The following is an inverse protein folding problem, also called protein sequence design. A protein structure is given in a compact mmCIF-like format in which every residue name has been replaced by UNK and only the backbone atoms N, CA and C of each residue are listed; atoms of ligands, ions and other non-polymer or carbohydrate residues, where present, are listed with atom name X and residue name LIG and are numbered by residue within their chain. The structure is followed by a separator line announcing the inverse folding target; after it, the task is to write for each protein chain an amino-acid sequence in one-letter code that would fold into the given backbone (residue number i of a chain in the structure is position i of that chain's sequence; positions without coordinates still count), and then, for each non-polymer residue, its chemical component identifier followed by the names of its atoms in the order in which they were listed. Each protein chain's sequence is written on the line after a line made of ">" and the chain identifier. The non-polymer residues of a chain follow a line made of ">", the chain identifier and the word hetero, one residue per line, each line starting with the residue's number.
data_IF_098201646889
#
_entry.id   IF_098201646889
#
_cell.length_a   1.000
_cell.length_b   1.000
_cell.length_c   1.000
_cell.angle_alpha   90.00
_cell.angle_beta   90.00
_cell.angle_gamma   90.00
#
_symmetry.space_group_name_H-M   'P 1'
#
loop_
_entity.id
_entity.type
_entity.pdbx_description
1 polymer ?
#
# COMPACT_ATOMS: atom_id res chain seq x y z
N UNK A 1 7.79 -9.53 0.52
CA UNK A 1 6.19 -9.52 0.19
C UNK A 1 5.60 -9.26 1.86
N UNK A 2 5.74 -10.90 2.85
CA UNK A 2 5.21 -10.33 4.00
C UNK A 2 5.17 -9.22 4.85
N UNK A 3 6.63 -8.83 5.18
CA UNK A 3 6.87 -7.56 5.82
C UNK A 3 6.16 -6.32 5.71
N UNK A 4 6.19 -6.16 4.20
CA UNK A 4 5.43 -5.09 3.53
C UNK A 4 3.73 -5.20 3.54
N UNK A 5 3.38 -6.45 3.82
CA UNK A 5 1.87 -6.43 4.00
C UNK A 5 1.51 -6.77 5.58
N UNK A 6 2.38 -6.75 6.69
CA UNK A 6 2.36 -6.43 7.68
C UNK A 6 2.29 -5.13 7.70
N UNK A 7 3.03 -4.24 7.24
CA UNK A 7 3.26 -3.08 7.27
C UNK A 7 2.38 -2.14 6.48
N UNK A 8 1.35 -2.70 5.36
CA UNK A 8 0.03 -2.19 4.77
C UNK A 8 -1.06 -2.57 5.90
N UNK A 9 -1.27 -3.65 6.71
CA UNK A 9 -2.12 -3.50 7.94
C UNK A 9 -1.97 -2.76 8.67
N UNK A 10 -0.66 -2.46 8.99
CA UNK A 10 0.40 -1.51 10.55
C UNK A 10 -0.66 -0.10 9.47
N UNK A 11 0.00 -0.16 8.77
CA UNK A 11 -1.08 1.44 7.78
C UNK A 11 -2.08 1.63 7.77
N UNK A 12 -3.09 0.50 7.35
CA UNK A 12 -4.26 0.73 7.39
C UNK A 12 -5.08 0.55 9.05
N UNK A 13 -4.81 0.05 9.75
CA UNK A 13 -4.92 0.18 11.07
C UNK A 13 -4.71 1.88 11.81
N UNK A 14 -3.33 2.80 11.23
CA UNK A 14 -2.58 3.81 11.92
C UNK A 14 -3.65 4.90 10.85
N UNK A 15 -4.44 4.46 9.55
CA UNK A 15 -5.32 5.31 8.96
C UNK A 15 -6.91 5.33 9.65
N UNK A 16 -7.28 4.11 10.25
CA UNK A 16 -8.94 3.92 11.24
C UNK A 16 -8.03 4.67 12.38
N UNK A 17 -7.11 5.12 12.92
CA UNK A 17 -6.70 5.80 13.96
C UNK A 17 -7.09 7.27 13.97
N UNK A 18 -6.42 7.44 12.46
CA UNK A 18 -6.70 8.96 12.09
C UNK A 18 -7.95 9.36 11.85
N UNK A 19 -9.13 8.45 11.46
CA UNK A 19 -10.21 8.44 11.71
C UNK A 19 -11.42 8.88 12.31
N UNK A 20 -10.82 7.78 13.34
CA UNK A 20 -11.58 7.63 15.01
C UNK A 20 -11.17 8.71 15.67
N UNK A 21 -10.11 9.68 15.44
CA UNK A 21 -9.28 10.97 16.32
C UNK A 21 -10.00 12.06 15.68
N UNK A 22 -10.70 12.20 14.68
CA UNK A 22 -11.21 13.51 13.63
C UNK A 22 -12.62 13.09 14.51
N UNK A 23 -13.03 11.75 14.20
CA UNK A 23 -14.60 11.67 15.08
C UNK A 23 -14.85 11.78 16.41
N UNK A 24 -13.73 11.83 17.71
CA UNK A 24 -13.78 11.90 18.95
C UNK A 24 -14.33 13.11 19.46
N UNK A 25 -15.01 12.38 20.85
CA UNK A 25 -14.96 13.92 21.97
C UNK A 25 -13.74 14.78 22.02
N UNK A 26 -13.56 15.50 22.81
CA UNK A 26 -12.46 16.43 22.95
C UNK A 26 -11.63 16.21 23.49
N UNK A 27 -11.91 15.29 24.52
CA UNK A 27 -10.66 14.89 25.39
C UNK A 27 -10.21 13.81 25.24
N UNK A 28 -11.03 12.49 24.21
CA UNK A 28 -10.02 11.65 23.36
C UNK A 28 -9.31 11.55 22.15
N UNK A 29 -10.14 12.77 21.61
CA UNK A 29 -9.25 14.10 20.75
C UNK A 29 -7.93 14.45 21.01
N UNK A 30 -7.99 15.11 22.01
CA UNK A 30 -6.68 15.64 22.73
C UNK A 30 -5.38 14.17 22.90
N UNK A 31 -6.29 13.11 23.61
CA UNK A 31 -4.72 11.82 23.93
C UNK A 31 -4.56 11.55 22.70
N UNK A 32 -5.14 11.25 21.91
CA UNK A 32 -4.96 10.60 20.61
C UNK A 32 -4.48 11.38 19.97
N UNK A 33 -3.90 12.91 19.61
CA UNK A 33 -3.36 13.96 18.86
C UNK A 33 -1.36 13.73 19.33
N UNK A 34 -1.21 13.38 20.71
CA UNK A 34 -0.26 13.26 21.40
C UNK A 34 0.26 12.08 20.98
N UNK A 35 -0.57 10.53 20.18
CA UNK A 35 -0.11 9.66 19.48
C UNK A 35 0.19 10.10 18.25
N UNK A 36 -0.20 10.73 17.45
CA UNK A 36 0.32 11.29 16.59
C UNK A 36 0.32 10.51 14.91
N UNK A 37 -0.81 9.45 15.07
CA UNK A 37 -1.34 8.53 14.33
C UNK A 37 -1.36 8.97 12.64
N UNK A 38 -1.56 10.10 12.60
CA UNK A 38 -1.33 10.44 11.47
C UNK A 38 0.24 10.96 10.70
N UNK A 39 1.34 11.43 11.38
CA UNK A 39 2.53 11.21 11.10
C UNK A 39 2.97 10.12 10.70
N UNK A 40 2.70 8.61 12.05
CA UNK A 40 3.01 7.54 11.46
C UNK A 40 2.57 7.12 10.53
N UNK A 41 0.96 7.30 9.99
CA UNK A 41 0.48 6.68 8.91
C UNK A 41 1.19 7.36 7.79
N UNK A 42 1.54 9.01 7.67
CA UNK A 42 2.36 9.36 6.59
C UNK A 42 3.58 8.74 6.27
N UNK A 43 4.25 8.25 7.64
CA UNK A 43 5.68 7.49 7.44
C UNK A 43 5.93 6.18 6.88
N UNK A 44 5.09 5.70 7.22
CA UNK A 44 4.54 4.00 6.84
C UNK A 44 4.15 4.25 5.47
N UNK A 45 3.47 4.56 4.95
CA UNK A 45 2.37 4.93 3.98
C UNK A 45 3.57 5.35 2.85
N UNK A 46 4.28 6.43 2.96
CA UNK A 46 5.52 6.89 2.37
C UNK A 46 6.46 5.86 1.58
N UNK A 47 7.11 4.74 3.32
CA UNK A 47 7.77 3.83 2.81
C UNK A 47 7.47 2.95 2.16
N UNK A 48 6.09 2.23 2.31
CA UNK A 48 5.49 1.53 1.21
C UNK A 48 5.82 2.12 -0.07
N UNK A 49 4.91 3.10 -0.23
CA UNK A 49 4.86 3.65 -1.72
C UNK A 49 6.31 3.21 -1.91
N UNK A 50 7.78 3.74 -1.77
CA UNK A 50 9.06 4.04 -1.81
C UNK A 50 9.40 1.96 -2.30
N UNK A 51 9.26 1.79 -1.43
CA UNK A 51 9.65 0.10 -1.71
C UNK A 51 8.70 -0.46 -3.00
N UNK A 52 7.43 -0.37 -2.84
CA UNK A 52 6.67 -0.95 -4.16
C UNK A 52 7.34 -0.58 -5.52
N UNK A 53 7.77 0.71 -5.50
CA UNK A 53 8.01 0.90 -6.62
C UNK A 53 9.08 0.80 -6.92
N UNK A 54 10.47 0.86 -5.96
CA UNK A 54 11.63 0.22 -6.15
C UNK A 54 11.60 -1.25 -6.46
N UNK A 55 10.74 -2.30 -5.68
CA UNK A 55 10.34 -3.37 -6.01
C UNK A 55 9.61 -3.82 -7.46
N UNK A 56 8.72 -3.44 -7.93
CA UNK A 56 7.96 -3.63 -8.44
C UNK A 56 8.90 -3.25 -10.45
N UNK A 57 9.91 -2.20 -10.55
CA UNK A 57 11.09 -1.95 -10.89
C UNK A 57 11.88 -2.67 -11.16
N UNK A 58 12.62 -3.21 -10.02
CA UNK A 58 13.38 -4.39 -9.78
C UNK A 58 12.89 -5.74 -10.50
N UNK A 59 11.41 -6.04 -10.25
CA UNK A 59 11.05 -7.87 -10.77
C UNK A 59 10.98 -7.32 -11.71
N UNK A 60 10.10 -6.56 -12.40
CA UNK A 60 10.61 -6.40 -14.28
C UNK A 60 11.53 -6.21 -14.59
N UNK A 61 12.29 -5.65 -14.24
CA UNK A 61 14.04 -5.15 -14.57
C UNK A 61 14.81 -6.80 -14.87
N UNK A 62 14.57 -7.26 -13.42
CA UNK A 62 15.30 -8.84 -13.16
C UNK A 62 14.23 -9.84 -14.28
N UNK A 63 13.26 -10.34 -14.41
CA UNK A 63 12.15 -10.72 -15.14
C UNK A 63 12.76 -10.27 -16.98
N UNK A 64 12.95 -9.48 -17.38
CA UNK A 64 13.23 -9.25 -18.33
C UNK A 64 14.79 -9.76 -18.75
N UNK A 65 15.62 -9.22 -17.73
CA UNK A 65 16.58 -9.83 -17.84
C UNK A 65 17.06 -10.83 -18.12
N UNK A 66 16.68 -11.92 -17.14
CA UNK A 66 16.67 -13.28 -17.22
C UNK A 66 15.49 -14.02 -18.44
N UNK A 67 14.39 -13.57 -18.45
CA UNK A 67 13.64 -14.44 -19.85
C UNK A 67 13.53 -13.63 -20.72
N UNK A 68 13.77 -12.63 -21.21
CA UNK A 68 14.00 -11.75 -22.60
C UNK A 68 13.05 -11.12 -23.00
N UNK A 69 12.14 -11.40 -21.73
CA UNK A 69 10.34 -10.91 -22.05
C UNK A 69 9.42 -10.57 -20.62
N UNK A 70 8.69 -9.95 -20.90
CA UNK A 70 7.98 -9.59 -19.52
C UNK A 70 6.51 -10.32 -19.36
N UNK A 71 6.38 -11.37 -18.58
CA UNK A 71 5.25 -11.92 -18.53
C UNK A 71 3.70 -11.06 -17.52
N UNK A 72 3.37 -10.82 -18.35
CA UNK A 72 1.54 -10.34 -17.80
C UNK A 72 1.09 -11.20 -17.20
N UNK A 73 1.50 -11.76 -16.16
CA UNK A 73 0.48 -12.37 -14.93
C UNK A 73 -0.50 -11.47 -13.85
N UNK A 74 -1.63 -12.12 -13.40
CA UNK A 74 -2.40 -11.43 -12.52
C UNK A 74 -1.37 -11.02 -11.14
N UNK A 75 -0.38 -11.54 -10.97
CA UNK A 75 0.84 -10.84 -9.77
C UNK A 75 1.34 -9.32 -10.30
N UNK A 76 1.89 -9.08 -11.86
CA UNK A 76 2.50 -7.93 -12.27
C UNK A 76 0.69 -7.10 -12.21
N UNK A 77 -0.24 -7.46 -12.70
CA UNK A 77 -1.38 -6.80 -12.97
C UNK A 77 -1.65 -6.05 -11.41
N UNK A 78 -1.88 -7.04 -10.32
CA UNK A 78 -2.02 -6.35 -9.17
C UNK A 78 -0.86 -5.56 -8.40
N UNK A 79 0.53 -5.57 -9.17
CA UNK A 79 1.57 -4.92 -8.77
C UNK A 79 1.46 -3.79 -9.14
N UNK A 80 1.38 -3.53 -10.23
CA UNK A 80 1.24 -2.31 -11.15
C UNK A 80 -0.15 -1.22 -10.74
N UNK A 81 -0.98 -2.19 -10.41
CA UNK A 81 -2.38 -1.56 -9.97
C UNK A 81 -1.73 -0.97 -8.29
N UNK A 82 -1.48 -1.27 -7.35
CA UNK A 82 -1.37 -1.26 -6.48
C UNK A 82 -0.40 0.30 -6.44
N UNK A 83 0.77 0.45 -6.73
CA UNK A 83 1.61 1.17 -7.31
C UNK A 83 1.13 2.53 -7.40
N UNK A 84 0.15 2.44 -9.08
CA UNK A 84 -0.87 3.49 -9.34
C UNK A 84 -1.89 3.76 -8.76
N UNK A 85 -2.42 3.22 -8.09
CA UNK A 85 -3.51 3.58 -6.89
C UNK A 85 -2.67 4.37 -5.48
N UNK A 86 -1.64 3.72 -5.06
CA UNK A 86 -0.79 4.58 -3.88
C UNK A 86 -0.76 5.37 -4.50
N UNK A 87 0.37 5.91 -5.52
CA UNK A 87 0.74 6.83 -6.22
C UNK A 87 -0.57 8.18 -6.06
N UNK A 88 -1.84 7.70 -6.55
CA UNK A 88 -3.02 8.62 -6.49
C UNK A 88 -3.21 8.92 -5.12
N UNK A 89 -3.37 8.18 -4.26
CA UNK A 89 -3.80 8.38 -3.04
C UNK A 89 -2.69 9.03 -2.22
N UNK A 90 -1.19 9.07 -2.36
CA UNK A 90 -0.70 9.84 -1.75
C UNK A 90 -0.59 11.13 -2.36
N UNK A 91 -0.90 11.64 -3.80
CA UNK A 91 -1.41 12.58 -4.41
C UNK A 91 -2.56 14.02 -3.54
N UNK A 92 -3.64 13.06 -3.23
CA UNK A 92 -4.62 13.51 -2.38
C UNK A 92 -4.22 14.28 -0.55
N UNK A 93 -2.75 13.77 -0.31
CA UNK A 93 -2.51 14.22 0.90
C UNK A 93 -2.58 16.10 0.96
N UNK A 94 -2.00 16.75 -0.02
CA UNK A 94 -2.07 18.07 0.26
C UNK A 94 -3.48 18.87 -0.07
N UNK A 95 -4.63 18.03 -0.16
CA UNK A 95 -5.79 18.36 0.11
C UNK A 95 -6.55 17.99 0.80
N UNK A 96 -6.13 16.74 1.77
CA UNK A 96 -6.35 16.41 2.74
C UNK A 96 -6.00 17.14 3.71
N UNK A 97 -5.08 17.58 3.53
CA UNK A 97 -4.52 18.85 4.63
C UNK A 97 -5.21 19.95 4.91
N UNK A 98 -5.80 20.51 3.36
CA UNK A 98 -6.91 21.82 3.39
C UNK A 98 -8.26 21.11 3.70
N UNK A 99 -8.54 19.70 4.67
CA UNK A 99 -9.71 20.20 4.82
C UNK A 99 -10.51 19.21 3.91
N UNK A 100 -9.91 19.25 2.75
CA UNK A 100 -10.90 18.73 1.84
C UNK A 100 -11.69 17.00 1.89
N UNK A 101 -13.12 17.34 2.46
CA UNK A 101 -13.36 16.04 2.22
C UNK A 101 -13.53 14.94 1.10
N UNK A 102 -13.79 15.69 0.08
CA UNK A 102 -13.67 14.77 -1.01
C UNK A 102 -12.30 13.83 -1.33
N UNK A 103 -11.25 14.68 -1.39
CA UNK A 103 -10.04 14.15 -1.24
C UNK A 103 -9.85 13.02 -0.33
N UNK A 104 -10.25 13.06 0.79
CA UNK A 104 -10.18 12.14 2.01
C UNK A 104 -10.99 10.63 1.23
N UNK A 105 -12.16 11.11 0.71
CA UNK A 105 -12.99 9.87 0.48
C UNK A 105 -12.13 9.44 -0.36
N UNK A 106 -11.72 9.45 -1.99
CA UNK A 106 -10.93 9.34 -2.72
C UNK A 106 -9.55 8.48 -2.13
N UNK A 107 -9.03 9.26 -0.98
CA UNK A 107 -7.72 8.40 -0.91
C UNK A 107 -8.24 7.06 -0.20
N UNK A 108 -9.18 7.12 0.55
CA UNK A 108 -9.39 6.20 1.87
C UNK A 108 -9.93 4.87 0.42
N UNK A 109 -11.04 5.59 -0.63
CA UNK A 109 -11.00 4.42 -1.95
C UNK A 109 -10.34 4.02 -2.25
N UNK A 110 -8.75 4.37 -2.51
CA UNK A 110 -7.68 3.90 -3.51
C UNK A 110 -6.88 3.43 -2.30
N UNK A 111 -6.79 3.79 -1.22
CA UNK A 111 -5.93 2.97 -0.28
C UNK A 111 -6.80 1.43 0.23
N UNK A 112 -8.23 1.08 0.27
CA UNK A 112 -8.65 -0.03 0.27
C UNK A 112 -8.50 -0.70 -0.73
N UNK A 113 -8.33 -0.29 -1.98
CA UNK A 113 -8.50 -0.83 -3.47
C UNK A 113 -6.89 -1.83 -3.19
N UNK A 114 -5.83 -0.54 -3.13
CA UNK A 114 -4.43 -1.27 -2.51
C UNK A 114 -4.28 -2.18 -1.37
N UNK A 115 -4.87 -2.05 -0.48
CA UNK A 115 -5.11 -3.18 0.40
C UNK A 115 -5.51 -4.60 -0.48
N UNK A 116 -6.75 -4.43 -0.96
CA UNK A 116 -7.22 -5.95 -1.86
C UNK A 116 -5.94 -6.49 -3.20
N UNK A 117 -5.95 -5.04 -3.65
CA UNK A 117 -4.77 -5.54 -4.79
C UNK A 117 -3.40 -6.06 -4.11
N UNK A 118 -2.57 -5.96 -2.83
CA UNK A 118 -1.27 -6.19 -2.47
C UNK A 118 -1.93 -7.35 -1.18
N UNK A 119 -3.07 -7.84 -0.92
CA UNK A 119 -3.34 -8.98 -0.47
C UNK A 119 -3.55 -10.14 -1.56
N UNK A 120 -4.14 -9.79 -2.51
CA UNK A 120 -4.43 -10.59 -3.78
C UNK A 120 -2.74 -10.82 -4.45
N UNK A 121 -2.03 -9.75 -4.77
CA UNK A 121 -0.31 -9.80 -5.21
C UNK A 121 0.42 -10.98 -4.21
N UNK A 122 0.14 -10.74 -2.87
CA UNK A 122 1.17 -11.40 -2.10
C UNK A 122 0.79 -13.54 -2.21
N UNK A 123 -0.88 -13.67 -2.32
CA UNK A 123 -1.02 -14.70 -2.77
C UNK A 123 -0.35 -15.14 -4.12
N UNK A 124 -0.36 -14.53 -5.25
CA UNK A 124 -0.68 -14.64 -6.49
C UNK A 124 1.47 -14.88 -6.86
N UNK A 125 1.89 -13.87 -5.58
CA UNK A 125 3.63 -14.10 -5.76
C UNK A 125 3.76 -16.05 -4.85
N UNK A 126 3.33 -15.98 -3.93
CA UNK A 126 3.44 -17.18 -3.60
C UNK A 126 3.54 -18.64 -4.24
N UNK A 127 2.15 -18.14 -5.16
CA UNK A 127 1.76 -19.09 -6.36
C UNK A 127 3.05 -19.15 -6.92
N UNK A 128 3.76 -17.73 -7.83
CA UNK A 128 4.62 -18.22 -8.78
C UNK A 128 5.96 -18.75 -8.28
N UNK A 129 6.60 -18.52 -6.77
CA UNK A 129 7.54 -19.30 -6.20
C UNK A 129 7.46 -20.79 -5.66
N UNK A 130 5.80 -21.21 -5.78
CA UNK A 130 5.54 -22.53 -5.44
C UNK A 130 5.62 -22.88 -6.64
N UNK A 131 5.63 -22.66 -7.90
CA UNK A 131 6.01 -22.94 -9.17
C UNK A 131 7.24 -23.09 -9.79
N UNK A 132 8.16 -22.53 -9.42
CA UNK A 132 9.49 -22.07 -9.42
C UNK A 132 10.26 -23.27 -8.56
N UNK A 133 9.73 -23.54 -7.35
CA UNK A 133 10.43 -24.33 -6.59
C UNK A 133 9.76 -26.39 -7.16
N UNK A 134 8.54 -25.98 -7.31
CA UNK A 134 8.17 -27.37 -7.82
C UNK A 134 8.63 -27.61 -9.14
N UNK A 135 9.29 -26.91 -9.94
CA UNK A 135 10.11 -27.07 -11.24
C UNK A 135 11.43 -27.78 -11.11
N UNK A 136 11.81 -27.39 -9.62
CA UNK A 136 13.42 -28.09 -9.16
C UNK A 136 13.82 -29.09 -8.70
N UNK A 137 12.29 -30.08 -8.04
CA UNK A 137 12.10 -31.08 -8.06
C UNK A 137 11.62 -32.23 -8.62
#
# INVERSE_FOLDING_TARGET
>A
MLVALLATGYALYLGVLVRKTRNADAETRKKNIKAKYNQRHFLIGSLLLAVWVIGTVAGMASTYTLYHKLFVSSHLIFGLSTICLAAVAVALVPFMQQGKEWARIIHILCTSAVVFCFVTQTITGFQIVQKMVGELY
#
